data_IF_466722051786
#
_entry.id   IF_466722051786
#
_cell.length_a   1.000
_cell.length_b   1.000
_cell.length_c   1.000
_cell.angle_alpha   90.00
_cell.angle_beta   90.00
_cell.angle_gamma   90.00
#
_symmetry.space_group_name_H-M   'P 1'
#
loop_
_entity.id
_entity.type
_entity.pdbx_description
1 polymer ?
#
# COMPACT_ATOMS: atom_id res chain seq x y z
N UNK A 1 20.11 2.90 -50.96
CA UNK A 1 20.27 3.40 -50.01
C UNK A 1 20.18 2.26 -48.46
N UNK A 2 20.44 2.11 -47.43
CA UNK A 2 20.48 0.84 -46.69
C UNK A 2 19.66 1.16 -45.79
N UNK A 3 18.52 0.64 -45.52
CA UNK A 3 17.56 0.66 -44.55
C UNK A 3 18.24 0.91 -43.25
N UNK A 4 17.78 2.07 -42.22
CA UNK A 4 18.28 1.70 -41.01
C UNK A 4 17.12 0.38 -40.29
N UNK A 5 18.00 0.29 -38.86
CA UNK A 5 17.76 -1.29 -38.33
C UNK A 5 15.93 -0.35 -37.69
N UNK A 6 15.88 0.41 -37.74
CA UNK A 6 14.29 1.36 -37.26
C UNK A 6 13.42 1.13 -38.18
N UNK A 7 13.95 1.64 -39.07
CA UNK A 7 12.81 1.16 -40.73
C UNK A 7 12.63 0.15 -41.22
N UNK A 8 13.72 -1.09 -40.95
CA UNK A 8 13.57 -2.13 -41.03
C UNK A 8 12.87 -3.08 -40.05
N UNK A 9 13.05 -2.84 -38.96
CA UNK A 9 11.94 -3.17 -38.34
C UNK A 9 10.23 -2.79 -38.03
N UNK A 10 10.17 -1.51 -39.04
CA UNK A 10 8.88 -1.09 -39.03
C UNK A 10 8.25 -1.75 -40.54
N UNK A 11 8.84 -2.15 -41.48
CA UNK A 11 8.46 -2.81 -42.38
C UNK A 11 8.51 -4.24 -42.04
N UNK A 12 9.16 -4.96 -41.02
CA UNK A 12 8.77 -6.53 -40.58
C UNK A 12 7.71 -6.23 -39.69
N UNK A 13 7.18 -5.13 -39.20
CA UNK A 13 6.07 -4.70 -38.50
C UNK A 13 4.69 -4.45 -39.84
N UNK A 14 4.90 -3.89 -40.45
CA UNK A 14 4.01 -3.89 -41.33
C UNK A 14 3.22 -4.91 -41.97
N UNK A 15 4.59 -6.29 -42.61
CA UNK A 15 4.62 -7.49 -43.28
C UNK A 15 4.05 -7.98 -42.27
N UNK A 16 4.33 -8.20 -40.75
CA UNK A 16 3.13 -8.79 -39.69
C UNK A 16 1.81 -8.97 -39.91
N UNK A 17 1.33 -7.37 -39.97
CA UNK A 17 -0.03 -7.10 -39.60
C UNK A 17 -0.42 -7.56 -41.20
N UNK A 18 -0.13 -7.73 -42.34
CA UNK A 18 -0.50 -7.85 -43.85
C UNK A 18 -1.14 -9.19 -43.50
N UNK A 19 -0.91 -9.91 -42.79
CA UNK A 19 -1.28 -11.80 -42.50
C UNK A 19 -1.97 -11.70 -41.39
N UNK A 20 -3.19 -11.79 -41.44
CA UNK A 20 -4.30 -11.92 -40.33
C UNK A 20 -4.01 -13.10 -39.04
N UNK A 21 -3.74 -14.14 -40.06
CA UNK A 21 -3.45 -15.83 -39.78
C UNK A 21 -1.92 -15.93 -38.51
N UNK A 22 -1.01 -15.34 -39.39
CA UNK A 22 0.38 -15.00 -38.79
C UNK A 22 0.79 -13.90 -37.35
N UNK A 23 -0.34 -12.72 -37.81
CA UNK A 23 -0.28 -11.69 -37.23
C UNK A 23 -1.25 -12.28 -35.61
N UNK A 24 -2.08 -13.20 -35.24
CA UNK A 24 -2.66 -14.08 -34.76
C UNK A 24 -1.81 -14.82 -33.82
N UNK A 25 -1.28 -15.70 -34.42
CA UNK A 25 0.05 -16.50 -33.64
C UNK A 25 0.81 -15.77 -32.90
N UNK A 26 1.44 -14.93 -33.93
CA UNK A 26 2.19 -13.58 -33.13
C UNK A 26 2.00 -12.80 -31.86
N UNK A 27 0.80 -12.38 -31.86
CA UNK A 27 -0.21 -11.96 -30.60
C UNK A 27 -0.16 -13.10 -29.57
N UNK A 28 -0.51 -14.55 -29.85
CA UNK A 28 -0.76 -15.48 -28.72
C UNK A 28 0.84 -15.72 -28.93
N UNK A 29 1.70 -16.07 -28.78
CA UNK A 29 3.36 -16.27 -28.34
C UNK A 29 3.42 -14.93 -27.36
N UNK A 30 3.32 -13.82 -27.68
CA UNK A 30 3.49 -12.46 -27.23
C UNK A 30 2.42 -12.58 -25.57
N UNK A 31 1.66 -12.79 -25.80
CA UNK A 31 0.63 -13.47 -24.07
C UNK A 31 1.08 -14.19 -23.65
N UNK A 32 1.22 -15.54 -24.21
CA UNK A 32 2.27 -16.82 -23.85
C UNK A 32 3.70 -15.68 -22.90
N UNK A 33 4.74 -15.07 -23.33
CA UNK A 33 5.93 -14.85 -22.91
C UNK A 33 5.52 -13.74 -21.84
N UNK A 34 4.51 -13.22 -21.75
CA UNK A 34 3.91 -11.86 -20.78
C UNK A 34 3.55 -12.82 -19.40
N UNK A 35 2.80 -13.92 -20.20
CA UNK A 35 2.37 -15.16 -18.79
C UNK A 35 3.45 -15.36 -17.76
N UNK A 36 4.40 -16.14 -19.23
CA UNK A 36 5.96 -16.38 -18.88
C UNK A 36 6.55 -15.77 -17.49
N UNK A 37 6.73 -14.38 -18.00
CA UNK A 37 6.97 -13.39 -17.31
C UNK A 37 6.58 -12.79 -16.12
N UNK A 38 5.09 -12.85 -16.25
CA UNK A 38 4.41 -12.78 -14.50
C UNK A 38 5.00 -13.83 -13.74
N UNK A 39 4.67 -15.23 -13.96
CA UNK A 39 4.87 -16.51 -13.43
C UNK A 39 6.38 -16.49 -12.93
N UNK A 40 7.46 -16.34 -13.75
CA UNK A 40 8.74 -16.05 -13.55
C UNK A 40 9.37 -14.61 -12.33
N UNK A 41 8.01 -13.73 -11.64
CA UNK A 41 8.66 -12.76 -11.20
C UNK A 41 8.99 -11.50 -11.93
N UNK A 42 9.25 -11.45 -13.39
CA UNK A 42 9.98 -10.63 -13.85
C UNK A 42 9.43 -9.14 -14.14
N UNK A 43 7.78 -9.57 -14.24
CA UNK A 43 6.87 -8.68 -14.44
C UNK A 43 5.86 -8.49 -12.79
N UNK A 44 6.39 -7.70 -12.09
CA UNK A 44 5.56 -7.75 -11.00
C UNK A 44 4.55 -6.95 -11.17
N UNK A 45 2.73 -8.24 -10.12
CA UNK A 45 1.66 -7.07 -10.25
C UNK A 45 1.80 -5.85 -9.17
N UNK A 46 1.03 -5.30 -9.31
CA UNK A 46 1.24 -3.64 -8.42
C UNK A 46 1.06 -3.93 -6.85
N UNK A 47 0.31 -5.02 -6.40
CA UNK A 47 0.72 -5.14 -5.06
C UNK A 47 1.69 -6.38 -4.84
N UNK A 48 2.40 -6.35 -5.52
CA UNK A 48 3.31 -6.87 -5.09
C UNK A 48 4.89 -6.09 -5.28
N UNK A 49 4.63 -5.14 -5.49
CA UNK A 49 5.61 -3.82 -5.90
C UNK A 49 5.92 -3.32 -4.61
N UNK A 50 7.40 -3.20 -4.15
CA UNK A 50 7.74 -2.01 -2.90
C UNK A 50 7.08 -0.17 -3.32
N UNK A 51 6.71 -0.24 -2.07
CA UNK A 51 6.29 2.04 -2.45
C UNK A 51 7.67 1.88 -3.12
N UNK A 52 8.79 1.89 -3.04
CA UNK A 52 9.33 2.59 -3.70
C UNK A 52 9.07 2.58 -5.65
N UNK A 53 9.15 1.25 -5.63
CA UNK A 53 9.07 1.25 -7.35
C UNK A 53 7.54 1.46 -7.37
N UNK A 54 6.43 1.11 -6.83
CA UNK A 54 5.38 1.76 -6.90
C UNK A 54 5.56 3.21 -7.31
N UNK A 55 6.10 3.77 -6.18
CA UNK A 55 6.41 5.41 -6.73
C UNK A 55 7.07 5.84 -7.75
N UNK A 56 7.75 5.10 -8.21
CA UNK A 56 8.46 5.14 -9.55
C UNK A 56 7.59 5.12 -10.75
N UNK A 57 7.00 3.47 -10.67
CA UNK A 57 5.82 3.53 -11.83
C UNK A 57 5.15 4.76 -11.93
N UNK A 58 4.21 4.83 -10.76
CA UNK A 58 3.22 6.38 -11.00
C UNK A 58 4.06 7.71 -11.51
N UNK A 59 5.32 7.68 -11.15
CA UNK A 59 6.10 8.77 -11.71
C UNK A 59 6.36 8.57 -13.36
N UNK A 60 6.94 7.62 -13.61
CA UNK A 60 6.61 7.21 -15.18
C UNK A 60 4.90 7.18 -15.77
N UNK A 61 3.83 6.41 -15.19
CA UNK A 61 2.84 6.64 -15.59
C UNK A 61 2.00 8.44 -15.79
N UNK A 62 2.59 9.30 -15.03
CA UNK A 62 2.42 10.53 -15.02
C UNK A 62 3.10 11.01 -16.63
N UNK A 63 4.49 10.78 -16.40
CA UNK A 63 5.42 11.49 -17.62
C UNK A 63 4.57 10.71 -18.96
N UNK A 64 4.28 9.50 -19.01
CA UNK A 64 3.20 9.01 -20.49
C UNK A 64 1.76 9.59 -20.48
N UNK A 65 1.62 10.06 -19.28
CA UNK A 65 0.32 10.62 -19.62
C UNK A 65 0.61 11.94 -20.42
N UNK A 66 1.35 12.86 -19.96
CA UNK A 66 1.52 14.29 -20.36
C UNK A 66 2.57 13.86 -21.67
N UNK A 67 3.10 13.26 -22.12
CA UNK A 67 3.98 13.03 -23.24
C UNK A 67 2.52 12.60 -24.31
N UNK A 68 1.50 12.51 -23.96
CA UNK A 68 0.51 11.05 -24.74
C UNK A 68 -0.49 12.15 -24.74
N UNK A 69 -0.50 13.15 -23.98
CA UNK A 69 -1.81 14.80 -24.58
C UNK A 69 -0.93 15.75 -25.45
N UNK A 70 0.37 16.07 -24.72
CA UNK A 70 1.19 17.00 -25.67
C UNK A 70 1.38 16.23 -27.38
N UNK A 71 1.26 14.92 -27.54
CA UNK A 71 1.17 14.17 -28.91
C UNK A 71 0.25 14.72 -29.43
N UNK A 72 -1.11 14.67 -28.84
CA UNK A 72 -2.51 14.45 -29.19
C UNK A 72 -2.52 15.89 -29.61
N UNK A 73 -2.25 16.78 -28.67
CA UNK A 73 -2.34 18.28 -29.00
C UNK A 73 -1.75 18.57 -30.19
N UNK A 74 -0.67 18.18 -30.59
CA UNK A 74 0.37 18.50 -31.59
C UNK A 74 -0.57 18.15 -32.98
N UNK A 75 -0.88 16.34 -33.02
CA UNK A 75 -1.63 16.07 -33.65
C UNK A 75 -2.79 16.82 -34.25
N UNK A 76 -3.75 17.44 -33.32
CA UNK A 76 -4.92 18.17 -33.50
C UNK A 76 -4.09 19.30 -34.50
N UNK A 77 -3.71 20.01 -33.74
CA UNK A 77 -2.52 21.08 -34.60
C UNK A 77 -2.42 21.37 -36.10
N UNK A 78 -1.46 19.74 -36.10
CA UNK A 78 -1.11 19.62 -37.40
C UNK A 78 -2.31 19.41 -38.07
N UNK A 79 -3.15 18.65 -38.04
CA UNK A 79 -4.31 18.51 -38.23
C UNK A 79 -5.06 19.77 -39.28
N UNK A 80 -5.50 21.07 -37.88
CA UNK A 80 -5.55 21.79 -38.57
C UNK A 80 -5.06 22.41 -39.19
N UNK A 81 -3.54 22.81 -39.02
CA UNK A 81 -3.05 23.70 -39.95
C UNK A 81 -3.04 22.80 -41.21
N UNK A 82 -3.17 21.70 -41.65
CA UNK A 82 -3.16 20.83 -42.57
C UNK A 82 -4.48 21.25 -43.53
N UNK A 83 -5.34 21.05 -42.59
CA UNK A 83 -7.12 21.65 -43.50
C UNK A 83 -7.04 23.18 -43.63
N UNK A 84 -6.60 23.87 -42.60
CA UNK A 84 -6.33 25.27 -43.54
C UNK A 84 -5.61 25.83 -44.42
N UNK A 85 -4.83 24.79 -44.74
CA UNK A 85 -3.62 25.17 -46.09
C UNK A 85 -3.62 24.64 -47.36
N UNK A 86 -4.70 23.18 -46.64
CA UNK A 86 -4.85 22.54 -48.15
C UNK A 86 -6.42 22.49 -48.56
N UNK A 87 -6.68 22.73 -49.99
CA UNK A 87 -7.53 23.15 -50.54
C UNK A 87 -8.72 22.26 -50.24
N UNK A 88 -9.99 22.68 -50.26
CA UNK A 88 -11.06 22.32 -49.85
C UNK A 88 -11.18 20.41 -50.70
N UNK A 89 -10.92 19.39 -50.79
CA UNK A 89 -11.25 18.19 -51.20
C UNK A 89 -12.07 18.54 -52.31
N UNK A 90 -12.22 18.59 -53.16
CA UNK A 90 -13.20 18.49 -54.51
C UNK A 90 -14.63 17.10 -54.59
N UNK A 91 -15.27 17.62 -54.60
CA UNK A 91 -16.30 16.97 -54.15
C UNK A 91 -16.75 14.97 -54.76
N UNK A 92 -15.48 14.45 -54.22
CA UNK A 92 -15.33 12.94 -54.60
C UNK A 92 -17.01 12.35 -54.14
N UNK A 93 -17.31 11.73 -55.10
CA UNK A 93 -19.02 11.00 -54.89
C UNK A 93 -18.90 10.46 -53.98
N UNK A 94 -19.87 10.82 -52.93
CA UNK A 94 -20.05 10.28 -51.61
C UNK A 94 -19.82 8.67 -51.24
N UNK A 95 -19.18 7.85 -51.35
CA UNK A 95 -19.68 6.60 -51.45
C UNK A 95 -19.00 6.13 -49.60
N UNK A 96 -19.56 5.80 -48.68
CA UNK A 96 -18.77 4.92 -47.29
C UNK A 96 -18.15 5.79 -46.40
N UNK A 97 -18.80 6.61 -45.51
CA UNK A 97 -18.76 6.45 -43.91
C UNK A 97 -19.86 6.71 -43.01
N UNK A 98 -20.68 5.58 -43.23
CA UNK A 98 -21.93 5.65 -41.90
C UNK A 98 -20.43 4.95 -40.57
N UNK A 99 -20.12 6.51 -40.00
CA UNK A 99 -19.86 6.80 -38.39
C UNK A 99 -21.08 6.56 -38.01
N UNK A 100 -21.06 5.33 -37.20
CA UNK A 100 -22.48 4.76 -36.02
C UNK A 100 -21.71 5.72 -34.75
N UNK A 101 -22.35 6.84 -34.94
CA UNK A 101 -22.69 7.60 -33.62
C UNK A 101 -23.24 7.37 -32.81
N UNK A 102 -22.95 6.46 -31.94
CA UNK A 102 -23.51 5.84 -30.62
C UNK A 102 -24.68 7.22 -29.95
N UNK A 103 -25.71 7.01 -30.05
CA UNK A 103 -26.87 7.97 -29.95
C UNK A 103 -26.36 8.41 -27.98
N UNK A 104 -26.94 9.62 -28.22
CA UNK A 104 -26.30 10.43 -27.12
C UNK A 104 -27.26 9.52 -25.52
N UNK A 105 -28.34 9.02 -26.05
CA UNK A 105 -28.65 8.15 -24.65
C UNK A 105 -27.83 7.48 -24.41
N UNK A 106 -27.15 6.27 -25.21
CA UNK A 106 -25.96 5.70 -24.94
C UNK A 106 -24.82 6.40 -23.70
N UNK A 107 -24.44 7.42 -24.07
CA UNK A 107 -23.70 8.19 -23.57
C UNK A 107 -24.03 9.01 -21.94
N UNK A 108 -25.21 9.03 -22.25
CA UNK A 108 -25.86 9.53 -20.97
C UNK A 108 -25.80 7.99 -19.96
N UNK A 109 -26.68 6.97 -20.16
CA UNK A 109 -26.08 5.99 -19.07
C UNK A 109 -24.98 5.33 -19.07
N UNK A 110 -23.77 5.52 -19.88
CA UNK A 110 -22.45 5.21 -19.33
C UNK A 110 -22.15 6.39 -18.11
N UNK A 111 -22.74 7.61 -18.13
CA UNK A 111 -21.81 8.70 -17.58
C UNK A 111 -22.81 8.37 -16.28
N UNK A 112 -23.88 7.74 -16.10
CA UNK A 112 -24.89 7.28 -14.99
C UNK A 112 -24.26 6.63 -13.92
N UNK A 113 -23.68 5.28 -14.70
CA UNK A 113 -23.31 3.90 -14.17
C UNK A 113 -21.57 4.67 -13.58
N UNK A 114 -21.35 5.37 -14.31
CA UNK A 114 -19.57 5.82 -13.78
C UNK A 114 -20.01 6.83 -12.24
N UNK A 115 -20.78 7.37 -12.30
CA UNK A 115 -20.85 8.09 -10.94
C UNK A 115 -21.50 7.27 -9.99
N UNK A 116 -22.39 6.33 -10.35
CA UNK A 116 -22.82 5.39 -9.81
C UNK A 116 -21.60 4.28 -8.66
N UNK A 117 -20.47 3.89 -9.69
CA UNK A 117 -19.82 2.74 -9.37
C UNK A 117 -18.74 4.05 -8.56
N UNK A 118 -18.59 5.25 -9.12
CA UNK A 118 -17.72 6.05 -8.00
C UNK A 118 -18.35 6.17 -6.68
N UNK A 119 -19.49 6.69 -6.69
CA UNK A 119 -20.49 6.69 -5.41
C UNK A 119 -19.95 5.72 -4.39
N UNK A 120 -20.26 4.61 -4.97
CA UNK A 120 -20.45 3.29 -4.28
C UNK A 120 -18.80 2.93 -3.66
N UNK A 121 -17.77 3.26 -4.93
CA UNK A 121 -16.29 2.95 -4.19
C UNK A 121 -15.58 4.25 -3.01
N UNK A 122 -16.64 5.15 -2.98
CA UNK A 122 -16.41 5.84 -2.21
C UNK A 122 -16.94 5.78 -1.24
N UNK A 123 -18.28 5.22 -1.23
CA UNK A 123 -19.06 5.08 -0.13
C UNK A 123 -17.95 3.37 0.80
N UNK A 124 -17.81 2.67 -0.12
CA UNK A 124 -16.59 1.45 0.73
C UNK A 124 -15.55 2.02 1.13
N UNK A 125 -14.33 2.88 0.68
CA UNK A 125 -13.10 3.81 1.05
C UNK A 125 -14.04 4.30 2.38
N UNK A 126 -15.24 4.95 2.47
CA UNK A 126 -15.38 5.68 4.22
C UNK A 126 -15.64 4.33 5.07
N UNK A 127 -16.22 3.84 4.33
CA UNK A 127 -16.54 2.17 5.53
C UNK A 127 -15.43 1.41 5.72
N UNK A 128 -14.84 1.32 5.55
CA UNK A 128 -13.42 0.35 5.37
C UNK A 128 -12.31 1.75 6.84
N UNK A 129 -12.59 3.00 6.24
CA UNK A 129 -11.72 3.59 7.18
C UNK A 129 -12.23 3.37 8.66
N UNK A 130 -13.63 3.50 8.77
CA UNK A 130 -14.50 3.66 10.19
C UNK A 130 -14.32 2.24 10.64
N UNK A 131 -14.45 0.92 9.91
CA UNK A 131 -14.14 -0.14 10.05
C UNK A 131 -12.67 -0.34 11.13
N UNK A 132 -11.91 -0.16 10.27
CA UNK A 132 -9.96 -0.17 11.06
C UNK A 132 -10.23 0.74 11.91
N UNK A 133 -10.99 2.23 12.02
CA UNK A 133 -10.87 3.12 13.34
C UNK A 133 -11.46 2.59 14.21
N UNK A 134 -12.79 1.66 14.29
CA UNK A 134 -13.53 0.57 15.17
C UNK A 134 -12.67 -0.40 15.80
N UNK A 135 -12.20 -1.16 14.75
CA UNK A 135 -11.10 -1.66 15.15
C UNK A 135 -9.96 -1.70 16.29
N UNK A 136 -9.40 -0.94 15.78
CA UNK A 136 -7.93 -0.13 16.41
C UNK A 136 -8.61 0.85 17.87
N UNK A 137 -10.25 1.48 17.81
CA UNK A 137 -10.72 1.75 18.91
C UNK A 137 -11.05 0.30 19.79
N UNK A 138 -11.50 -0.52 20.23
CA UNK A 138 -12.07 -2.00 20.22
C UNK A 138 -10.41 -2.88 20.50
N UNK A 139 -9.36 -2.44 19.91
CA UNK A 139 -8.32 -3.31 20.31
C UNK A 139 -7.90 -2.37 21.90
N UNK A 140 -7.94 -1.03 21.33
CA UNK A 140 -7.60 -0.13 22.70
C UNK A 140 -8.19 -0.50 24.21
N UNK A 141 -9.63 -0.72 23.52
CA UNK A 141 -10.40 -0.90 25.20
C UNK A 141 -10.32 -2.57 25.50
N UNK A 142 -10.03 -3.67 24.86
CA UNK A 142 -9.49 -4.60 25.38
C UNK A 142 -8.55 -5.02 26.00
N UNK A 143 -7.06 -3.91 25.63
CA UNK A 143 -6.55 -3.95 26.24
C UNK A 143 -6.53 -3.16 27.58
N UNK A 144 -7.20 -1.94 27.36
CA UNK A 144 -7.59 -1.37 28.60
C UNK A 144 -8.00 -2.35 29.74
N UNK A 145 -9.26 -2.64 29.38
CA UNK A 145 -10.08 -3.64 30.27
C UNK A 145 -9.20 -4.57 30.54
N UNK A 146 -8.66 -5.28 30.18
CA UNK A 146 -7.20 -6.46 30.32
C UNK A 146 -6.11 -5.77 31.44
N UNK A 147 -5.10 -4.78 31.28
CA UNK A 147 -4.56 -3.68 32.15
C UNK A 147 -5.57 -3.35 33.68
N UNK A 148 -6.99 -2.95 33.67
CA UNK A 148 -7.85 -3.06 34.70
C UNK A 148 -8.25 -4.02 35.46
N UNK A 149 -8.41 -5.16 34.69
CA UNK A 149 -8.61 -6.59 35.41
C UNK A 149 -7.54 -7.28 36.00
N UNK A 150 -5.77 -6.81 35.30
CA UNK A 150 -5.23 -7.46 35.78
C UNK A 150 -4.19 -6.28 37.37
N UNK A 151 -4.63 -4.86 36.93
CA UNK A 151 -4.61 -4.29 38.45
C UNK A 151 -5.83 -4.72 39.66
N UNK A 152 -6.50 -5.09 39.63
CA UNK A 152 -7.71 -5.61 40.18
C UNK A 152 -7.10 -6.85 41.08
N UNK A 153 -6.48 -7.50 39.87
CA UNK A 153 -6.04 -8.89 40.98
C UNK A 153 -4.67 -8.81 41.34
N UNK A 154 -3.64 -7.93 41.05
CA UNK A 154 -2.46 -7.48 41.42
C UNK A 154 -2.41 -6.57 42.55
N UNK A 155 -2.76 -6.59 43.65
CA UNK A 155 -2.91 -5.23 44.79
C UNK A 155 -1.65 -4.66 45.22
N UNK A 156 -0.41 -5.34 44.33
CA UNK A 156 0.90 -4.81 44.67
C UNK A 156 1.52 -3.76 43.79
N UNK A 157 1.58 -2.33 43.75
CA UNK A 157 2.21 -1.59 43.18
C UNK A 157 3.32 -1.90 42.37
N UNK A 158 3.35 -1.95 40.82
CA UNK A 158 4.19 -1.77 39.84
C UNK A 158 5.76 -1.67 40.61
N UNK A 159 6.82 -2.15 40.59
CA UNK A 159 7.96 -1.30 41.08
C UNK A 159 8.28 0.00 39.97
N UNK A 160 7.94 0.57 39.10
CA UNK A 160 7.67 1.64 38.51
C UNK A 160 6.86 2.65 39.23
N UNK A 161 5.48 2.53 39.54
CA UNK A 161 4.64 3.13 40.56
C UNK A 161 5.32 3.39 41.64
N UNK A 162 5.99 2.40 42.61
CA UNK A 162 6.23 2.76 43.49
C UNK A 162 7.47 3.81 43.52
N UNK A 163 8.52 3.42 42.52
CA UNK A 163 9.22 4.64 42.32
C UNK A 163 8.86 6.14 42.38
N UNK A 164 7.78 6.03 41.11
CA UNK A 164 7.15 7.30 40.66
C UNK A 164 6.29 7.91 42.03
N UNK A 165 5.60 7.03 42.90
CA UNK A 165 5.15 7.37 44.33
C UNK A 165 6.19 8.07 45.07
N UNK A 166 7.23 7.60 45.55
CA UNK A 166 8.26 7.76 46.65
C UNK A 166 9.00 8.89 45.81
N UNK A 167 9.11 9.04 44.56
CA UNK A 167 9.82 10.47 43.65
C UNK A 167 8.83 11.40 43.49
N UNK A 168 7.56 10.89 43.81
CA UNK A 168 6.65 12.11 43.53
C UNK A 168 6.63 13.73 44.14
N UNK A 169 6.83 14.80 43.29
CA UNK A 169 7.36 15.57 43.56
C UNK A 169 8.68 16.94 43.70
N UNK A 170 9.66 15.36 43.09
CA UNK A 170 10.91 15.73 43.24
C UNK A 170 12.02 15.97 42.43
N UNK A 171 12.55 16.42 41.83
CA UNK A 171 13.26 16.49 40.85
C UNK A 171 14.55 15.50 40.58
N UNK A 172 14.26 14.36 39.95
CA UNK A 172 15.88 13.30 40.46
C UNK A 172 16.50 12.64 39.07
N UNK A 173 17.88 12.66 39.25
CA UNK A 173 18.47 11.86 38.33
C UNK A 173 17.93 10.98 37.51
N UNK A 174 17.79 10.50 36.26
CA UNK A 174 17.62 9.32 35.62
C UNK A 174 18.42 8.31 36.16
N UNK A 175 19.51 8.30 36.48
CA UNK A 175 20.55 7.29 37.04
C UNK A 175 19.81 6.84 38.07
N UNK A 176 19.76 7.79 39.46
CA UNK A 176 19.16 7.53 40.17
C UNK A 176 17.19 6.79 40.76
N UNK A 177 16.40 7.29 39.56
CA UNK A 177 15.35 6.88 39.43
C UNK A 177 15.34 5.11 38.97
N UNK A 178 16.44 4.85 37.83
CA UNK A 178 16.70 3.58 37.57
C UNK A 178 17.09 2.69 38.63
N UNK A 179 18.00 3.11 39.46
CA UNK A 179 18.80 2.40 40.52
C UNK A 179 17.34 2.06 41.77
N UNK A 180 16.57 3.03 41.80
CA UNK A 180 15.61 2.98 42.72
C UNK A 180 14.13 2.13 42.23
N UNK A 181 14.21 1.54 40.86
CA UNK A 181 13.36 1.07 40.39
C UNK A 181 13.76 -0.27 40.20
N UNK A 182 14.94 -0.77 39.31
CA UNK A 182 15.95 -1.62 39.75
C UNK A 182 15.57 -2.18 41.18
N UNK A 183 16.27 -1.67 42.28
CA UNK A 183 15.83 -2.14 43.69
C UNK A 183 14.51 -2.66 44.12
N UNK A 184 13.37 -1.97 43.56
CA UNK A 184 11.92 -2.51 43.66
C UNK A 184 11.96 -3.74 43.17
N UNK A 185 12.77 -3.50 42.09
CA UNK A 185 12.20 -5.21 40.95
C UNK A 185 12.94 -6.59 41.53
N UNK A 186 13.94 -6.14 42.07
CA UNK A 186 14.71 -7.45 42.58
C UNK A 186 14.28 -7.86 43.82
N UNK A 187 13.84 -6.81 44.76
CA UNK A 187 13.06 -7.18 45.89
C UNK A 187 11.33 -7.82 45.87
N UNK A 188 10.86 -7.56 44.75
CA UNK A 188 9.78 -8.24 44.19
C UNK A 188 10.19 -9.79 43.56
N UNK A 189 10.88 -9.59 42.79
CA UNK A 189 11.65 -10.81 42.48
C UNK A 189 12.33 -12.11 43.11
N UNK A 190 12.74 -11.78 44.57
CA UNK A 190 12.96 -12.04 44.99
C UNK A 190 11.77 -12.85 45.70
N UNK A 191 10.67 -12.00 46.81
CA UNK A 191 9.45 -12.07 47.39
C UNK A 191 8.85 -12.87 46.51
N UNK A 192 8.60 -12.97 45.53
CA UNK A 192 7.85 -14.03 44.24
C UNK A 192 9.12 -14.85 43.85
N UNK A 193 9.91 -15.75 44.18
CA UNK A 193 11.05 -16.43 44.15
C UNK A 193 10.80 -17.35 45.27
N UNK A 194 10.69 -16.34 46.43
CA UNK A 194 10.54 -17.39 48.29
C UNK A 194 8.42 -17.97 48.10
N UNK A 195 7.89 -17.17 47.37
CA UNK A 195 6.16 -17.56 47.36
C UNK A 195 6.38 -18.67 46.13
N UNK A 196 7.16 -18.68 45.03
CA UNK A 196 6.87 -19.98 44.54
C UNK A 196 7.18 -21.11 44.19
N UNK A 197 8.58 -20.64 45.20
CA UNK A 197 9.11 -22.44 45.77
C UNK A 197 8.48 -22.83 46.92
N UNK A 198 8.27 -24.25 46.17
CA UNK A 198 7.99 -25.74 47.94
C UNK A 198 8.80 -25.77 48.28
N UNK A 199 9.80 -26.12 47.80
CA UNK A 199 10.84 -26.86 48.98
C UNK A 199 11.30 -25.71 50.51
N UNK A 200 11.02 -25.89 51.23
CA UNK A 200 11.44 -25.43 53.03
C UNK A 200 12.97 -24.92 52.75
N UNK A 201 13.47 -25.99 52.02
CA UNK A 201 15.54 -25.41 52.17
C UNK A 201 15.32 -24.58 51.11
N UNK A 202 15.11 -24.46 50.03
CA UNK A 202 15.09 -22.98 49.48
C UNK A 202 14.85 -21.92 49.63
N UNK A 203 13.55 -22.04 50.65
CA UNK A 203 13.12 -20.91 51.27
C UNK A 203 13.94 -20.50 52.42
N UNK A 204 14.33 -21.21 52.78
CA UNK A 204 15.56 -21.10 54.06
C UNK A 204 16.48 -20.29 53.52
N UNK A 205 17.18 -20.83 52.41
CA UNK A 205 18.22 -20.35 51.50
C UNK A 205 17.87 -18.95 51.40
N UNK A 206 16.94 -18.55 50.25
CA UNK A 206 16.32 -16.70 49.78
C UNK A 206 15.97 -16.34 51.12
N UNK A 207 15.63 -16.48 52.33
CA UNK A 207 15.57 -16.00 53.70
C UNK A 207 17.25 -15.57 53.62
N UNK A 208 17.82 -16.24 54.07
CA UNK A 208 19.19 -15.96 54.50
C UNK A 208 20.04 -15.10 54.08
N UNK A 209 19.39 -15.09 52.39
CA UNK A 209 20.37 -14.11 51.59
C UNK A 209 19.74 -12.54 51.63
N UNK A 210 18.44 -12.97 52.25
CA UNK A 210 17.74 -11.62 52.27
C UNK A 210 18.46 -10.60 53.81
N UNK A 211 18.07 -11.23 54.85
CA UNK A 211 18.63 -11.33 56.16
C UNK A 211 20.54 -10.74 55.82
N UNK A 212 20.97 -11.30 54.83
CA UNK A 212 22.64 -11.12 54.88
C UNK A 212 22.86 -9.54 53.68
N UNK A 213 21.81 -8.88 53.39
CA UNK A 213 21.97 -8.05 52.29
C UNK A 213 21.24 -6.76 52.70
N UNK A 214 20.33 -6.75 53.74
CA UNK A 214 19.49 -5.93 54.44
C UNK A 214 19.56 -5.91 55.43
#
# INVERSE_FOLDING_TARGET
MVLTGAERAKLWRERQKSDPRKYSEYLQKERNRYKDKKISSVVKPIEDMTEREKRRTRKHWRKHQANKRERTKQAIETNNFLSDNTPPVSPENGDFQQNIRRTNAQRRGRKKGEKDRSKAYRQLKKLNVRLISAEKLNQRYRQRLHRMKKKGKLSSESPRSKTNILLKGQNVCPKRRKTLMYHFSLVEGIKQKYRDNKSEKKRQLIRNVVKSNF
#
